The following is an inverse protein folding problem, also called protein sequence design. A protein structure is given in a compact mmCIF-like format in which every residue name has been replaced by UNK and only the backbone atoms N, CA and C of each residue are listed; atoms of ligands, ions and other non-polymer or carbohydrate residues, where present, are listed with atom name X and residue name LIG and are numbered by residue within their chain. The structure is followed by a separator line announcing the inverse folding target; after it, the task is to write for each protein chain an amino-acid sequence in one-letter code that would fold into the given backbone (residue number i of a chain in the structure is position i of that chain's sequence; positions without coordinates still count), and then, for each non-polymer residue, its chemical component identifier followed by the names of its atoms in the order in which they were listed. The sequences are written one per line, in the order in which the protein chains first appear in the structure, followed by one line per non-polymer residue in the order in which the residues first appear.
data_IF_330015724091
#
_entry.id   IF_330015724091
#
_cell.length_a   1.000
_cell.length_b   1.000
_cell.length_c   1.000
_cell.angle_alpha   90.00
_cell.angle_beta   90.00
_cell.angle_gamma   90.00
#
_symmetry.space_group_name_H-M   'P 1'
#
loop_
_entity.id
_entity.type
_entity.pdbx_description
1 polymer ?
#
# COMPACT_ATOMS: atom_id res chain seq x y z
N UNK A 1 3.91 -20.77 1.06
CA UNK A 1 4.00 -19.55 0.78
C UNK A 1 4.36 -19.25 -0.39
N UNK A 2 3.49 -18.13 -0.84
CA UNK A 2 3.24 -17.73 -2.52
C UNK A 2 4.32 -17.10 -2.52
N UNK A 3 4.87 -16.49 -1.93
CA UNK A 3 6.27 -15.66 -1.90
C UNK A 3 7.38 -16.29 -2.36
N UNK A 4 7.59 -17.49 -1.55
CA UNK A 4 8.83 -18.78 -2.02
C UNK A 4 8.61 -19.24 -3.29
N UNK A 5 7.45 -19.00 -4.06
CA UNK A 5 6.76 -19.76 -5.40
C UNK A 5 6.74 -18.55 -6.21
N UNK A 6 7.87 -17.20 -6.33
CA UNK A 6 7.93 -16.41 -6.90
C UNK A 6 6.54 -15.66 -7.46
N UNK A 7 5.63 -15.42 -6.64
CA UNK A 7 4.36 -14.38 -6.62
C UNK A 7 4.28 -13.55 -6.04
N UNK A 8 4.32 -12.31 -6.89
CA UNK A 8 3.90 -11.05 -6.03
C UNK A 8 2.66 -11.08 -4.93
N UNK A 9 2.53 -10.28 -4.06
CA UNK A 9 1.24 -9.82 -3.14
C UNK A 9 1.09 -8.30 -3.28
N UNK A 10 -0.15 -8.26 -3.42
CA UNK A 10 -1.19 -6.95 -3.40
C UNK A 10 -2.03 -6.50 -2.16
N UNK A 11 -1.77 -5.75 -1.18
CA UNK A 11 -2.00 -5.89 0.42
C UNK A 11 -2.97 -3.81 0.05
N UNK A 12 -4.23 -3.77 0.59
CA UNK A 12 -4.56 -2.58 0.76
C UNK A 12 -4.13 -1.90 2.08
N UNK A 13 -3.07 -0.93 2.06
CA UNK A 13 -2.45 -0.44 3.42
C UNK A 13 -3.29 -0.06 4.94
N UNK A 14 -4.51 0.26 4.45
CA UNK A 14 -5.70 0.55 5.53
C UNK A 14 -6.00 -0.50 5.96
N UNK A 15 -6.11 -1.66 5.14
CA UNK A 15 -6.87 -2.60 5.75
C UNK A 15 -8.19 -2.84 6.36
N UNK A 16 -9.34 -3.90 7.18
CA UNK A 16 -10.24 -3.69 6.85
C UNK A 16 -11.23 -2.77 8.25
N UNK A 17 -10.57 -2.11 8.78
CA UNK A 17 -11.11 -1.35 9.86
C UNK A 17 -10.64 0.26 10.16
N UNK A 18 -9.48 0.34 9.12
CA UNK A 18 -9.16 1.98 8.10
C UNK A 18 -8.08 2.26 9.57
N UNK A 19 -7.86 3.67 9.99
CA UNK A 19 -8.68 4.63 9.08
C UNK A 19 -7.68 4.84 7.27
N UNK A 20 -8.46 5.58 6.35
CA UNK A 20 -8.01 5.62 5.25
C UNK A 20 -6.41 5.59 4.99
N UNK A 21 -5.42 5.78 4.27
CA UNK A 21 -3.77 6.23 4.49
C UNK A 21 -3.44 6.18 5.18
N UNK A 22 -3.53 5.14 6.17
CA UNK A 22 -2.50 4.89 6.91
C UNK A 22 -2.50 3.25 6.85
N UNK A 23 -0.72 2.87 6.64
CA UNK A 23 0.06 1.83 6.50
C UNK A 23 -0.15 1.29 7.85
N UNK A 24 -0.37 -0.32 7.85
CA UNK A 24 -0.54 -1.20 9.51
C UNK A 24 1.33 -1.99 8.82
N UNK A 25 1.26 -1.54 10.40
CA UNK A 25 2.70 -2.74 10.79
C UNK A 25 2.62 -3.91 10.20
N UNK A 26 1.69 -4.55 9.78
CA UNK A 26 1.42 -5.95 9.53
C UNK A 26 2.53 -5.98 7.99
N UNK A 27 2.61 -4.66 7.03
CA UNK A 27 2.85 -4.45 5.86
C UNK A 27 4.45 -4.56 5.41
N UNK A 28 5.42 -3.93 6.91
CA UNK A 28 6.69 -3.92 7.35
C UNK A 28 7.12 -5.20 7.92
N UNK A 29 6.18 -6.05 8.72
CA UNK A 29 6.51 -7.33 9.36
C UNK A 29 6.43 -8.47 8.18
N UNK A 30 5.79 -8.29 6.60
CA UNK A 30 5.74 -9.02 5.82
C UNK A 30 7.14 -8.46 4.82
N UNK A 31 7.30 -7.96 4.56
CA UNK A 31 9.03 -7.49 4.15
C UNK A 31 9.45 -7.86 4.63
N UNK A 32 9.85 -7.42 5.69
CA UNK A 32 11.26 -8.63 7.00
C UNK A 32 10.97 -10.12 6.63
N UNK A 33 10.07 -10.65 6.82
CA UNK A 33 9.79 -12.03 7.26
C UNK A 33 9.95 -12.71 5.71
N UNK A 34 9.67 -12.22 4.41
CA UNK A 34 9.86 -12.22 3.39
C UNK A 34 11.13 -12.13 2.40
N UNK A 35 11.46 -10.94 3.27
CA UNK A 35 13.14 -10.21 2.36
C UNK A 35 12.32 -9.56 1.05
N UNK A 36 11.07 -9.50 0.67
CA UNK A 36 10.86 -8.86 -0.63
C UNK A 36 10.29 -7.18 -0.04
N UNK A 37 10.94 -6.49 -1.30
CA UNK A 37 10.67 -5.08 -1.00
C UNK A 37 8.97 -4.52 -0.74
N UNK A 38 8.61 -3.37 -0.33
CA UNK A 38 7.64 -2.73 -0.51
C UNK A 38 7.80 -2.08 -1.47
N UNK A 39 6.46 -2.10 -2.40
CA UNK A 39 6.60 -1.45 -3.77
C UNK A 39 5.31 -0.59 -3.92
N UNK A 40 5.26 0.77 -3.58
CA UNK A 40 4.72 1.81 -3.22
C UNK A 40 3.45 1.87 -4.28
N UNK A 41 1.77 1.35 -4.27
CA UNK A 41 1.31 1.86 -6.22
C UNK A 41 0.00 2.86 -5.56
N UNK A 42 -0.28 3.62 -6.19
CA UNK A 42 -1.52 4.24 -6.00
C UNK A 42 -2.80 4.24 -7.74
N UNK A 43 -3.38 4.23 -7.29
CA UNK A 43 -4.44 4.30 -8.24
C UNK A 43 -5.40 5.41 -8.46
N UNK A 44 -5.70 6.28 -9.39
CA UNK A 44 -6.94 7.68 -9.27
C UNK A 44 -7.83 6.93 -10.09
N UNK A 45 -8.84 6.62 -9.65
CA UNK A 45 -9.79 6.52 -10.93
C UNK A 45 -10.55 8.05 -11.38
N UNK A 46 -10.63 8.11 -12.42
CA UNK A 46 -11.49 9.57 -12.76
C UNK A 46 -12.89 9.63 -13.36
N UNK A 47 -13.69 8.75 -13.71
CA UNK A 47 -14.96 8.45 -13.86
C UNK A 47 -15.21 7.49 -12.41
N UNK A 48 -15.85 8.10 -11.54
CA UNK A 48 -15.90 6.86 -10.14
C UNK A 48 -17.14 7.46 -9.42
N UNK A 49 -17.92 6.40 -8.48
CA UNK A 49 -18.87 6.60 -7.56
C UNK A 49 -18.03 6.21 -5.96
N UNK A 50 -18.22 7.05 -5.33
CA UNK A 50 -17.53 7.28 -4.13
C UNK A 50 -18.82 6.88 -3.00
N UNK A 51 -18.44 5.71 -2.34
CA UNK A 51 -19.30 5.34 -0.88
C UNK A 51 -19.00 6.30 0.34
N UNK A 52 -19.83 6.52 0.90
CA UNK A 52 -19.24 7.20 2.44
C UNK A 52 -19.00 6.36 3.52
N UNK A 53 -18.41 4.98 2.87
CA UNK A 53 -17.69 4.33 4.00
C UNK A 53 -16.66 4.73 4.59
N UNK A 54 -15.77 4.06 5.48
CA UNK A 54 -15.29 4.75 6.02
C UNK A 54 -13.41 5.07 5.41
N UNK A 55 -13.35 3.94 4.40
CA UNK A 55 -12.12 4.01 3.66
C UNK A 55 -12.39 4.61 1.87
N UNK A 56 -13.80 5.10 2.29
CA UNK A 56 -14.11 6.26 0.77
C UNK A 56 -14.00 5.21 -0.46
N UNK A 57 -14.72 4.08 -0.18
CA UNK A 57 -14.31 2.85 -1.85
C UNK A 57 -15.10 3.59 -3.29
N UNK A 58 -14.03 3.45 -4.09
CA UNK A 58 -13.94 3.97 -4.77
C UNK A 58 -14.74 2.97 -6.13
N UNK A 59 -15.80 3.44 -6.57
CA UNK A 59 -16.38 1.98 -7.81
C UNK A 59 -16.39 2.99 -8.97
N UNK A 60 -15.47 2.54 -10.12
CA UNK A 60 -15.20 3.08 -11.46
C UNK A 60 -16.35 2.62 -12.37
N UNK A 61 -16.82 3.86 -13.09
CA UNK A 61 -18.04 3.06 -14.27
C UNK A 61 -17.49 2.86 -14.98
N UNK A 62 -18.24 1.99 -15.99
CA UNK A 62 -17.51 1.76 -16.98
C UNK A 62 -17.14 2.54 -18.31
N UNK A 63 -15.91 2.00 -18.64
CA UNK A 63 -15.00 2.80 -19.30
C UNK A 63 -13.94 4.03 -18.63
N UNK A 64 -14.46 3.68 -17.28
CA UNK A 64 -13.41 4.48 -16.38
C UNK A 64 -11.87 4.39 -16.41
N UNK A 65 -11.13 5.88 -17.09
CA UNK A 65 -9.97 5.86 -16.96
C UNK A 65 -9.40 5.47 -15.79
N UNK A 66 -8.05 4.68 -15.58
CA UNK A 66 -7.09 4.49 -14.32
C UNK A 66 -6.02 5.24 -14.53
N UNK A 67 -5.35 5.72 -13.81
CA UNK A 67 -3.86 6.47 -14.02
C UNK A 67 -3.41 5.27 -12.50
N UNK A 68 -2.60 4.46 -12.97
CA UNK A 68 -1.68 3.74 -11.75
C UNK A 68 -0.24 4.76 -11.72
N UNK A 69 0.25 4.68 -10.64
CA UNK A 69 1.09 5.39 -10.38
C UNK A 69 2.39 4.60 -8.93
N UNK A 70 3.49 4.32 -9.56
CA UNK A 70 4.34 3.10 -8.80
C UNK A 70 5.56 4.06 -8.53
N UNK A 71 5.82 3.85 -7.16
CA UNK A 71 6.82 4.67 -6.39
C UNK A 71 8.12 3.29 -6.17
N UNK A 72 9.24 4.36 -6.41
CA UNK A 72 10.22 3.52 -5.64
C UNK A 72 9.81 2.69 -4.77
N UNK A 73 10.65 1.12 -4.86
CA UNK A 73 10.80 0.14 -3.90
C UNK A 73 11.62 0.78 -2.64
N UNK A 74 10.70 0.08 -1.35
CA UNK A 74 11.30 0.50 0.23
C UNK A 74 11.80 -1.22 0.33
N UNK A 75 13.31 -1.19 0.92
CA UNK A 75 13.87 -2.56 1.43
C UNK A 75 13.54 -2.36 2.91
N UNK A 76 13.01 -3.31 3.49
CA UNK A 76 13.07 -3.49 4.99
C UNK A 76 14.15 -5.06 5.43
N UNK A 77 15.21 -4.40 6.03
CA UNK A 77 15.93 -5.31 6.80
C UNK A 77 15.42 -6.06 7.60
N UNK A 78 15.49 -7.37 7.38
CA UNK A 78 15.02 -8.43 8.34
C UNK A 78 15.71 -8.36 9.86
N UNK A 79 17.04 -7.49 10.15
CA UNK A 79 17.50 -7.48 11.26
C UNK A 79 16.76 -6.11 12.11
N UNK A 80 15.63 -5.38 11.36
CA UNK A 80 15.29 -4.23 11.55
C UNK A 80 14.43 -4.06 13.12
N UNK A 81 14.60 -3.17 14.18
CA UNK A 81 14.23 -3.14 15.31
C UNK A 81 12.91 -2.44 15.39
N UNK A 82 12.04 -2.07 16.47
CA UNK A 82 10.51 -1.90 16.41
C UNK A 82 10.90 -0.49 16.10
N UNK A 83 12.12 0.46 16.21
CA UNK A 83 11.93 1.89 15.71
C UNK A 83 12.18 2.07 14.49
N UNK A 84 12.82 1.24 13.50
CA UNK A 84 13.74 1.43 12.57
C UNK A 84 12.16 0.93 11.68
N UNK A 85 11.31 -0.16 12.27
CA UNK A 85 10.19 -0.47 11.78
C UNK A 85 9.02 0.52 11.35
N UNK A 86 8.91 1.43 12.38
CA UNK A 86 7.94 2.28 12.31
C UNK A 86 8.37 3.48 11.62
N UNK A 87 9.84 3.84 11.41
CA UNK A 87 10.17 4.02 10.38
C UNK A 87 10.08 4.19 8.78
N UNK A 88 10.43 2.93 8.88
CA UNK A 88 9.82 1.98 7.13
C UNK A 88 8.42 2.14 7.56
N UNK A 89 8.09 1.98 7.80
CA UNK A 89 5.84 2.02 7.84
C UNK A 89 5.56 3.69 7.23
N UNK A 90 6.41 4.65 8.40
CA UNK A 90 6.21 6.19 8.07
C UNK A 90 6.60 6.42 6.50
N UNK A 91 7.88 6.04 6.14
CA UNK A 91 8.34 6.04 4.49
C UNK A 91 7.39 5.74 3.62
N UNK A 92 7.17 4.39 3.70
CA UNK A 92 6.24 3.40 2.79
C UNK A 92 4.54 4.81 2.88
N UNK A 93 4.61 4.70 4.02
CA UNK A 93 2.92 5.96 4.42
C UNK A 93 2.93 6.89 3.01
N UNK A 94 4.54 8.10 3.36
CA UNK A 94 4.61 8.85 2.57
C UNK A 94 4.65 8.42 1.27
N UNK A 95 5.44 8.33 1.21
CA UNK A 95 5.62 7.39 -0.59
C UNK A 95 4.25 7.05 -1.29
N UNK A 96 3.39 6.39 -0.50
CA UNK A 96 1.81 6.10 -0.84
C UNK A 96 0.96 7.82 -0.97
N UNK A 97 1.42 8.58 -0.23
CA UNK A 97 0.82 9.65 -0.46
C UNK A 97 1.16 10.81 -1.60
N UNK A 98 2.59 10.62 -1.70
CA UNK A 98 3.06 10.87 -2.82
C UNK A 98 2.48 10.65 -4.26
N UNK A 99 2.21 9.61 -3.93
CA UNK A 99 1.89 9.09 -5.08
C UNK A 99 0.28 9.46 -5.24
N UNK A 100 -0.67 9.74 -4.65
CA UNK A 100 -2.21 9.56 -4.66
C UNK A 100 -2.42 11.00 -5.12
N UNK A 101 -3.39 11.06 -5.74
CA UNK A 101 -4.47 12.11 -6.32
C UNK A 101 -5.67 11.87 -6.12
N UNK A 102 -6.60 12.14 -5.34
CA UNK A 102 -7.71 12.08 -5.15
C UNK A 102 -9.17 12.65 -6.05
#
# INVERSE_FOLDING_TARGET
FWTRRGYDVAITPDGPRGPKYEVKEGIVMLAQLTGLPVVPISAQIHSKKVFGSWDAFQLPLPFARCDIRVGQPVRVPRESGPEEREAFRRTIQERMMELTID
#
